data_IF_513059968442
#
_entry.id   IF_513059968442
#
_cell.length_a   1.000
_cell.length_b   1.000
_cell.length_c   1.000
_cell.angle_alpha   90.00
_cell.angle_beta   90.00
_cell.angle_gamma   90.00
#
_symmetry.space_group_name_H-M   'P 1'
#
loop_
_entity.id
_entity.type
_entity.pdbx_description
1 polymer ?
#
# COMPACT_ATOMS: atom_id res chain seq x y z
N UNK A 1 -40.87 1.53 11.21
CA UNK A 1 -40.56 1.31 9.44
C UNK A 1 -39.80 2.44 9.09
N UNK A 2 -38.37 2.49 9.09
CA UNK A 2 -38.28 3.53 8.17
C UNK A 2 -37.20 3.28 7.51
N UNK A 3 -38.05 4.28 6.01
CA UNK A 3 -37.43 3.73 4.59
C UNK A 3 -35.99 4.06 4.41
N UNK A 4 -35.54 2.97 3.82
CA UNK A 4 -33.97 3.28 3.35
C UNK A 4 -34.27 3.41 2.00
N UNK A 5 -34.62 5.11 1.12
CA UNK A 5 -33.97 5.06 -0.06
C UNK A 5 -32.72 5.25 -0.30
N UNK A 6 -32.41 4.46 -1.55
CA UNK A 6 -31.59 3.89 -2.55
C UNK A 6 -31.34 5.57 -3.43
N UNK A 7 -30.63 6.17 -3.39
CA UNK A 7 -30.27 7.23 -4.33
C UNK A 7 -29.13 6.41 -5.24
N UNK A 8 -29.35 6.40 -6.67
CA UNK A 8 -28.22 6.17 -7.49
C UNK A 8 -28.06 8.16 -8.22
N UNK A 9 -26.96 8.22 -7.98
CA UNK A 9 -26.40 9.65 -8.86
C UNK A 9 -25.72 9.27 -10.17
N UNK A 10 -25.75 9.61 -10.94
CA UNK A 10 -25.10 9.14 -12.36
C UNK A 10 -24.45 10.94 -12.79
N UNK A 11 -22.68 10.19 -12.90
CA UNK A 11 -21.52 11.22 -13.69
C UNK A 11 -21.41 12.16 -12.42
N UNK A 12 -19.95 12.75 -12.06
CA UNK A 12 -18.94 13.32 -12.15
C UNK A 12 -19.32 14.36 -11.24
N UNK A 13 -18.70 13.67 -9.74
CA UNK A 13 -18.04 14.95 -8.68
C UNK A 13 -17.87 13.43 -7.78
N UNK A 14 -16.94 13.06 -7.00
CA UNK A 14 -16.64 12.53 -6.10
C UNK A 14 -17.12 12.79 -4.96
N UNK A 15 -18.06 12.35 -4.18
CA UNK A 15 -18.60 13.30 -3.10
C UNK A 15 -18.93 11.47 -2.11
N UNK A 16 -17.31 11.89 -1.42
CA UNK A 16 -18.12 11.04 0.00
C UNK A 16 -18.78 11.38 1.03
N UNK A 17 -19.95 10.73 0.96
CA UNK A 17 -21.13 11.00 1.76
C UNK A 17 -20.54 10.47 3.01
N UNK A 18 -20.49 11.97 3.85
CA UNK A 18 -20.21 12.32 5.72
C UNK A 18 -21.76 11.44 6.07
N UNK A 19 -21.64 10.31 6.26
CA UNK A 19 -22.93 9.47 7.08
C UNK A 19 -22.13 10.57 8.47
N UNK A 20 -23.10 10.91 9.11
CA UNK A 20 -23.04 11.89 10.65
C UNK A 20 -22.48 11.43 11.52
N UNK A 21 -21.54 10.74 11.91
CA UNK A 21 -21.25 10.07 13.43
C UNK A 21 -19.79 10.97 13.74
N UNK A 22 -19.90 11.20 14.88
CA UNK A 22 -19.24 12.05 15.92
C UNK A 22 -18.90 11.35 16.75
N UNK A 23 -17.81 11.57 17.00
CA UNK A 23 -16.33 11.71 16.64
C UNK A 23 -15.57 10.88 16.58
N UNK A 24 -15.28 9.84 15.41
CA UNK A 24 -14.15 8.63 15.44
C UNK A 24 -14.05 8.21 14.09
N UNK A 25 -12.34 8.90 14.01
CA UNK A 25 -11.51 7.99 13.23
C UNK A 25 -11.57 7.94 11.79
N UNK A 26 -12.44 8.08 11.09
CA UNK A 26 -12.72 8.29 9.64
C UNK A 26 -12.18 9.07 9.20
N UNK A 27 -11.89 10.66 9.94
CA UNK A 27 -11.04 11.53 9.41
C UNK A 27 -9.71 11.40 9.21
N UNK A 28 -9.16 10.26 9.58
CA UNK A 28 -7.30 9.93 9.10
C UNK A 28 -7.35 9.01 7.92
N UNK A 29 -8.74 8.71 7.34
CA UNK A 29 -8.58 7.55 6.00
C UNK A 29 -8.66 9.12 5.12
N UNK A 30 -9.72 10.34 5.27
CA UNK A 30 -9.76 11.42 4.97
C UNK A 30 -8.60 12.40 4.78
N UNK A 31 -7.46 11.95 5.80
CA UNK A 31 -6.46 12.55 6.19
C UNK A 31 -5.21 11.81 5.02
N UNK A 32 -5.31 10.58 5.05
CA UNK A 32 -4.45 9.94 4.48
C UNK A 32 -4.67 9.93 2.61
N UNK A 33 -5.96 9.95 2.56
CA UNK A 33 -6.49 10.09 1.11
C UNK A 33 -6.73 11.58 0.65
N UNK A 34 -6.84 12.85 1.32
CA UNK A 34 -7.01 13.83 1.01
C UNK A 34 -6.09 15.33 1.81
N UNK A 35 -5.20 14.46 2.62
CA UNK A 35 -4.02 15.27 3.21
C UNK A 35 -2.91 15.46 1.97
N UNK A 36 -2.41 16.64 1.37
CA UNK A 36 -1.30 16.00 0.01
C UNK A 36 -0.34 15.46 0.47
N UNK A 37 0.10 15.42 1.81
CA UNK A 37 1.57 15.07 1.64
C UNK A 37 2.03 14.04 1.27
N UNK A 38 1.39 12.38 2.02
CA UNK A 38 1.76 11.61 1.45
C UNK A 38 1.72 11.17 -0.05
N UNK A 39 0.64 11.51 -0.58
CA UNK A 39 0.53 11.80 -2.65
C UNK A 39 0.97 12.84 -2.57
N UNK A 40 2.06 13.63 -2.32
CA UNK A 40 2.70 14.54 -2.24
C UNK A 40 4.26 13.87 -3.01
N UNK A 41 4.53 12.75 -1.91
CA UNK A 41 6.04 12.18 -2.29
C UNK A 41 5.85 11.28 -3.12
N UNK A 42 4.67 10.89 -3.64
CA UNK A 42 4.30 9.92 -5.15
C UNK A 42 4.45 11.54 -6.14
N UNK A 43 4.87 12.43 -5.91
CA UNK A 43 4.37 13.23 -6.47
C UNK A 43 5.80 14.20 -6.66
N UNK A 44 6.67 14.46 -5.63
CA UNK A 44 7.99 15.14 -5.55
C UNK A 44 8.90 14.58 -5.75
N UNK A 45 8.56 12.91 -5.75
CA UNK A 45 9.64 11.70 -6.08
C UNK A 45 8.90 11.40 -7.62
N UNK A 46 9.78 11.83 -8.46
CA UNK A 46 9.21 11.49 -10.26
C UNK A 46 9.10 10.08 -9.90
N UNK A 47 7.58 9.42 -10.28
CA UNK A 47 7.57 8.05 -10.77
C UNK A 47 9.20 7.13 -11.32
N UNK A 48 9.75 7.78 -12.44
CA UNK A 48 10.34 7.66 -13.36
C UNK A 48 12.02 7.95 -12.07
N UNK A 49 12.14 8.32 -10.80
CA UNK A 49 13.09 8.60 -9.62
C UNK A 49 13.14 7.13 -8.99
N UNK A 50 11.81 6.66 -8.95
CA UNK A 50 11.70 5.28 -7.61
C UNK A 50 12.10 4.19 -8.89
N UNK A 51 11.45 4.05 -9.97
CA UNK A 51 11.97 3.18 -10.72
C UNK A 51 13.62 3.14 -11.65
N UNK A 52 14.19 3.76 -11.27
CA UNK A 52 15.44 3.97 -11.77
C UNK A 52 16.44 2.62 -11.50
N UNK A 53 17.00 2.49 -12.79
CA UNK A 53 17.87 1.01 -12.36
C UNK A 53 18.95 1.29 -11.18
N UNK A 54 19.05 2.35 -10.64
CA UNK A 54 19.82 2.77 -9.58
C UNK A 54 19.27 2.61 -8.26
N UNK A 55 17.67 2.91 -7.91
CA UNK A 55 16.82 3.14 -6.85
C UNK A 55 17.43 1.84 -5.90
N UNK A 56 17.85 1.68 -4.86
CA UNK A 56 17.81 0.74 -3.75
C UNK A 56 16.62 0.54 -3.14
N UNK A 57 15.74 1.38 -2.98
CA UNK A 57 14.38 1.67 -2.27
C UNK A 57 13.49 0.19 -3.75
N UNK A 58 13.59 0.73 -4.47
CA UNK A 58 12.83 -0.33 -5.44
C UNK A 58 13.72 -1.85 -5.55
N UNK A 59 14.92 -1.93 -5.63
CA UNK A 59 15.03 -3.28 -5.58
C UNK A 59 14.88 -4.15 -4.47
N UNK A 60 14.78 -3.18 -3.57
CA UNK A 60 14.19 -4.17 -2.00
C UNK A 60 13.40 -4.97 -2.11
N UNK A 61 12.10 -4.08 -3.24
CA UNK A 61 10.89 -4.90 -2.99
C UNK A 61 10.63 -5.48 -4.39
N UNK A 62 11.02 -5.05 -5.42
CA UNK A 62 10.61 -5.35 -6.61
C UNK A 62 11.85 -5.53 -7.63
N UNK A 63 11.76 -7.10 -8.16
CA UNK A 63 13.37 -7.07 -9.32
C UNK A 63 13.47 -6.06 -10.78
N UNK A 64 14.41 -5.94 -11.10
CA UNK A 64 14.43 -4.96 -12.26
C UNK A 64 14.29 -6.02 -13.44
N UNK A 65 13.54 -5.22 -14.20
CA UNK A 65 12.98 -5.40 -15.34
C UNK A 65 14.61 -5.78 -16.63
N UNK A 66 14.26 -7.20 -17.06
CA UNK A 66 15.12 -7.59 -18.02
C UNK A 66 14.89 -7.69 -19.55
N UNK A 67 15.55 -8.45 -20.55
CA UNK A 67 14.45 -9.10 -21.67
C UNK A 67 13.08 -9.70 -21.94
N UNK A 68 13.20 -10.42 -20.53
CA UNK A 68 11.90 -11.19 -20.83
C UNK A 68 10.72 -10.57 -19.30
N UNK A 69 10.99 -9.70 -18.93
CA UNK A 69 10.36 -9.63 -18.19
C UNK A 69 9.86 -7.64 -18.30
N UNK A 70 8.70 -7.23 -18.11
CA UNK A 70 8.06 -5.62 -18.29
C UNK A 70 8.05 -5.74 -16.53
N UNK A 71 8.56 -6.10 -15.42
CA UNK A 71 7.51 -5.75 -13.95
C UNK A 71 8.46 -4.50 -13.79
N UNK A 72 8.70 -3.39 -13.86
CA UNK A 72 9.30 -2.25 -13.50
C UNK A 72 7.98 -1.46 -14.20
N UNK A 73 7.68 -1.66 -15.52
CA UNK A 73 6.83 -1.03 -15.75
C UNK A 73 5.42 -1.24 -15.42
N UNK A 74 5.35 -2.40 -15.30
CA UNK A 74 3.73 -2.89 -14.39
C UNK A 74 3.52 -2.23 -12.89
N UNK A 75 4.71 -2.47 -12.13
CA UNK A 75 4.91 -1.74 -11.16
C UNK A 75 4.44 -0.27 -10.89
N UNK A 76 5.38 0.32 -12.39
CA UNK A 76 4.54 2.14 -12.55
C UNK A 76 3.33 1.80 -12.90
N UNK A 77 2.78 0.92 -13.44
CA UNK A 77 1.07 1.20 -13.95
C UNK A 77 0.85 1.51 -12.36
N UNK A 78 0.75 0.58 -11.73
CA UNK A 78 -0.10 0.57 -10.44
C UNK A 78 0.20 1.70 -9.67
N UNK A 79 1.88 2.18 -9.48
CA UNK A 79 2.15 3.50 -8.80
C UNK A 79 1.08 4.67 -9.72
N UNK A 80 1.05 4.81 -10.94
CA UNK A 80 0.71 5.72 -11.12
C UNK A 80 -1.08 5.64 -11.24
N UNK A 81 -1.61 4.42 -11.48
CA UNK A 81 -2.83 4.11 -10.65
C UNK A 81 -3.17 5.08 -9.51
N UNK A 82 -2.41 4.80 -8.27
CA UNK A 82 -2.37 5.41 -7.04
C UNK A 82 -2.22 6.92 -7.17
N UNK A 83 -1.17 7.26 -7.68
CA UNK A 83 -0.79 8.59 -7.70
C UNK A 83 -1.47 9.78 -8.65
N UNK A 84 -1.80 8.78 -9.57
CA UNK A 84 -2.64 9.56 -10.52
C UNK A 84 -1.63 9.91 -12.11
N UNK A 85 -2.20 10.18 -13.10
CA UNK A 85 -1.96 10.46 -14.50
C UNK A 85 -1.21 12.17 -14.44
N UNK A 86 -1.34 12.97 -13.73
CA UNK A 86 -1.08 14.14 -13.88
C UNK A 86 -1.29 14.95 -12.48
N UNK A 87 -0.75 16.34 -12.03
CA UNK A 87 -1.06 17.42 -11.13
C UNK A 87 -2.59 17.84 -11.18
N UNK A 88 -3.61 17.83 -12.46
CA UNK A 88 -4.24 18.29 -13.19
C UNK A 88 -5.45 17.48 -12.40
N UNK A 89 -5.36 15.90 -12.10
CA UNK A 89 -6.30 15.68 -12.57
C UNK A 89 -6.87 15.17 -10.87
N UNK A 90 -6.53 16.35 -9.77
CA UNK A 90 -7.52 15.71 -8.64
C UNK A 90 -6.07 14.86 -7.87
N UNK A 91 -5.83 14.40 -6.64
CA UNK A 91 -5.04 14.38 -5.70
C UNK A 91 -4.79 12.39 -5.72
N UNK A 92 -5.76 11.75 -7.00
CA UNK A 92 -6.16 10.52 -7.26
C UNK A 92 -6.13 10.10 -8.85
N UNK A 93 -5.72 9.41 -9.70
CA UNK A 93 -5.83 9.13 -10.49
C UNK A 93 -7.08 8.58 -10.89
N UNK A 94 -7.27 8.63 -12.65
CA UNK A 94 -9.02 9.04 -13.22
C UNK A 94 -9.09 7.06 -13.09
N UNK A 95 -8.52 6.41 -12.53
CA UNK A 95 -8.71 5.09 -12.17
C UNK A 95 -8.67 4.25 -10.98
N UNK A 96 -8.07 5.10 -9.77
CA UNK A 96 -8.45 5.02 -8.18
C UNK A 96 -9.88 4.82 -7.95
N UNK A 97 -10.85 3.73 -8.68
CA UNK A 97 -12.62 3.44 -7.96
C UNK A 97 -12.73 4.65 -6.74
N UNK A 98 -14.06 4.45 -5.83
CA UNK A 98 -14.38 4.90 -4.70
C UNK A 98 -14.23 3.83 -4.31
N UNK A 99 -13.00 3.66 -3.05
CA UNK A 99 -13.21 2.67 -1.72
C UNK A 99 -13.96 2.85 -1.02
N UNK A 100 -14.24 2.12 -0.79
CA UNK A 100 -15.72 1.59 0.56
C UNK A 100 -14.37 1.03 1.51
N UNK A 101 -14.56 2.08 2.93
CA UNK A 101 -14.12 1.10 4.00
C UNK A 101 -15.17 1.10 4.86
N UNK A 102 -15.90 -0.02 5.37
CA UNK A 102 -16.64 -0.29 5.98
C UNK A 102 -16.43 -0.85 7.65
N UNK A 103 -17.30 0.00 8.58
CA UNK A 103 -16.74 -0.08 9.89
C UNK A 103 -17.32 -1.52 10.40
N UNK A 104 -18.39 -1.88 9.95
CA UNK A 104 -18.40 -3.48 10.15
C UNK A 104 -17.76 -4.64 9.45
N UNK A 105 -17.37 -5.68 10.85
CA UNK A 105 -16.70 -7.04 9.87
C UNK A 105 -17.69 -7.59 9.46
N UNK A 106 -17.16 -7.27 8.05
CA UNK A 106 -18.15 -8.27 7.39
C UNK A 106 -17.46 -9.46 6.21
N UNK A 107 -16.54 -9.72 6.61
CA UNK A 107 -16.04 -10.81 5.87
C UNK A 107 -15.87 -12.14 7.48
N UNK A 108 -16.74 -12.38 8.08
CA UNK A 108 -17.06 -13.47 8.98
C UNK A 108 -17.21 -14.49 7.78
N UNK A 109 -18.13 -14.55 6.64
CA UNK A 109 -18.57 -15.64 6.04
C UNK A 109 -17.71 -16.17 4.84
N UNK A 110 -16.51 -15.18 5.16
CA UNK A 110 -15.24 -15.73 3.84
C UNK A 110 -14.16 -16.31 4.60
N UNK A 111 -13.90 -15.83 6.04
CA UNK A 111 -13.05 -16.09 7.07
C UNK A 111 -12.04 -14.99 7.04
N UNK A 112 -12.18 -13.91 6.77
CA UNK A 112 -11.51 -12.76 6.56
C UNK A 112 -12.15 -12.05 8.30
N UNK A 113 -11.73 -11.83 9.13
CA UNK A 113 -12.27 -11.25 10.07
C UNK A 113 -11.72 -10.90 10.99
N UNK A 114 -11.59 -9.97 11.72
CA UNK A 114 -11.00 -9.57 12.89
C UNK A 114 -10.75 -10.08 14.22
N UNK A 115 -11.75 -11.28 14.18
CA UNK A 115 -11.50 -12.29 15.24
C UNK A 115 -10.51 -13.17 14.74
N UNK A 116 -9.54 -13.08 13.56
CA UNK A 116 -8.49 -14.14 13.55
C UNK A 116 -6.83 -13.43 14.30
N UNK A 117 -6.55 -14.25 14.57
CA UNK A 117 -5.38 -13.46 15.23
C UNK A 117 -4.06 -12.73 14.81
N UNK A 118 -3.86 -11.55 14.98
CA UNK A 118 -3.06 -10.83 13.98
C UNK A 118 -3.78 -10.19 12.94
N UNK A 119 -5.01 -9.96 12.40
CA UNK A 119 -5.49 -9.44 11.21
C UNK A 119 -5.38 -7.75 11.63
N UNK A 120 -4.80 -7.33 10.56
CA UNK A 120 -4.82 -5.46 10.71
C UNK A 120 -5.87 -5.37 10.24
N UNK A 121 -6.57 -5.50 8.75
CA UNK A 121 -7.72 -5.41 8.37
C UNK A 121 -7.42 -6.66 7.06
N UNK A 122 -8.72 -6.28 6.46
CA UNK A 122 -8.88 -7.14 5.06
C UNK A 122 -9.42 -6.36 3.78
N UNK A 123 -9.51 -6.54 2.59
CA UNK A 123 -10.10 -6.34 1.29
C UNK A 123 -10.72 -7.15 0.89
N UNK A 124 -12.34 -7.25 1.07
CA UNK A 124 -13.30 -8.17 0.53
C UNK A 124 -14.47 -7.77 -0.48
N UNK A 125 -14.96 -8.97 -0.82
CA UNK A 125 -16.56 -8.30 -1.61
C UNK A 125 -17.70 -9.00 -0.66
N UNK A 126 -18.18 -7.71 0.01
CA UNK A 126 -19.56 -7.75 1.15
C UNK A 126 -20.72 -8.50 0.57
N UNK A 127 -20.92 -9.68 1.03
CA UNK A 127 -22.21 -10.22 0.64
C UNK A 127 -23.14 -9.54 0.50
N UNK A 128 -23.45 -8.40 1.28
CA UNK A 128 -24.69 -7.61 1.34
C UNK A 128 -24.93 -6.84 0.40
N UNK A 129 -23.79 -6.13 -0.77
CA UNK A 129 -24.07 -5.59 -1.51
C UNK A 129 -23.10 -5.63 -2.55
N UNK A 130 -22.46 -7.00 -2.51
CA UNK A 130 -21.61 -7.06 -4.26
C UNK A 130 -20.72 -5.97 -4.03
N UNK A 131 -19.91 -5.56 -3.12
CA UNK A 131 -19.20 -4.16 -3.38
C UNK A 131 -17.52 -4.88 -2.90
N UNK A 132 -16.49 -4.52 -3.44
CA UNK A 132 -14.86 -4.85 -2.69
C UNK A 132 -15.12 -3.41 -1.78
N UNK A 133 -14.91 -3.72 -0.60
CA UNK A 133 -14.59 -3.19 0.54
C UNK A 133 -13.34 -3.38 1.69
N UNK A 134 -12.96 -2.45 2.33
CA UNK A 134 -11.62 -2.59 3.22
C UNK A 134 -12.21 -2.79 4.62
N UNK A 135 -12.08 -3.52 5.39
CA UNK A 135 -12.29 -3.14 6.97
C UNK A 135 -10.87 -3.51 7.62
N UNK A 136 -11.09 -2.31 8.56
CA UNK A 136 -10.01 -2.54 9.15
C UNK A 136 -10.10 -2.57 11.19
N UNK A 137 -9.34 -3.68 11.29
CA UNK A 137 -9.12 -4.12 12.60
C UNK A 137 -9.04 -3.00 13.78
N UNK A 138 -9.62 -3.71 14.91
CA UNK A 138 -9.25 -2.80 15.97
C UNK A 138 -8.11 -2.27 16.18
N UNK A 139 -7.05 -3.49 15.85
CA UNK A 139 -5.75 -3.54 16.42
C UNK A 139 -4.80 -3.07 15.38
N UNK A 140 -5.32 -2.28 13.85
CA UNK A 140 -4.53 -1.45 13.14
C UNK A 140 -4.51 0.05 13.66
N UNK A 141 -5.32 0.01 14.50
CA UNK A 141 -5.23 1.74 14.64
C UNK A 141 -4.44 1.60 16.18
N UNK A 142 -4.05 1.33 16.68
CA UNK A 142 -2.73 0.65 17.69
C UNK A 142 -1.25 0.97 17.04
N UNK A 143 -1.53 1.29 15.82
CA UNK A 143 -0.27 1.73 14.68
C UNK A 143 -0.44 3.32 14.82
N UNK A 144 1.36 4.26 14.98
CA UNK A 144 1.44 5.17 14.04
C UNK A 144 0.26 5.36 12.93
N UNK A 145 -0.84 6.99 13.72
CA UNK A 145 -1.66 7.42 12.31
C UNK A 145 -1.27 7.62 11.02
N UNK A 146 -0.01 8.31 11.39
CA UNK A 146 0.99 8.64 9.78
C UNK A 146 1.94 8.56 10.40
N UNK A 147 3.03 9.12 9.05
CA UNK A 147 4.19 8.68 9.42
C UNK A 147 5.07 9.92 9.98
N UNK A 148 4.58 10.82 10.38
CA UNK A 148 5.03 11.79 11.24
C UNK A 148 4.87 11.53 12.88
N UNK A 149 4.75 9.83 13.32
CA UNK A 149 5.13 9.54 14.51
C UNK A 149 5.65 9.00 14.29
N UNK A 150 6.75 8.48 12.66
CA UNK A 150 7.85 7.91 12.55
C UNK A 150 9.10 8.67 13.39
N UNK A 151 9.79 8.21 14.30
CA UNK A 151 11.01 8.42 14.52
C UNK A 151 12.76 7.96 13.91
N UNK A 152 13.24 8.70 12.93
CA UNK A 152 14.14 8.48 12.35
C UNK A 152 15.46 8.22 13.30
N UNK A 153 15.41 8.62 14.64
CA UNK A 153 16.55 8.34 15.48
C UNK A 153 16.49 6.45 15.47
N UNK A 154 14.80 5.68 15.66
CA UNK A 154 14.80 4.82 16.54
C UNK A 154 15.08 3.64 15.18
N UNK A 155 14.68 3.78 13.82
CA UNK A 155 14.90 2.73 13.09
C UNK A 155 16.10 2.14 12.84
N UNK A 156 16.34 0.71 12.11
CA UNK A 156 17.27 -0.08 11.73
C UNK A 156 17.68 0.77 10.67
N UNK A 157 19.38 0.01 10.29
CA UNK A 157 20.00 0.41 9.70
C UNK A 157 19.48 -0.18 7.86
N UNK A 158 18.32 -0.77 7.93
CA UNK A 158 17.77 -1.70 7.00
C UNK A 158 15.88 -1.31 7.24
N UNK A 159 15.02 -1.00 5.84
CA UNK A 159 13.62 -0.95 6.18
C UNK A 159 13.13 -2.33 7.00
N UNK A 160 12.60 -1.57 8.09
CA UNK A 160 11.86 -3.08 8.84
C UNK A 160 10.57 -2.45 9.70
N UNK A 161 9.86 -3.49 10.13
CA UNK A 161 8.47 -2.95 10.98
C UNK A 161 9.00 -1.88 11.86
N UNK A 162 9.93 -1.51 12.68
CA UNK A 162 9.65 0.02 12.98
C UNK A 162 9.02 1.02 12.26
N UNK A 163 9.01 1.22 11.61
CA UNK A 163 8.35 2.29 10.10
C UNK A 163 7.24 1.95 10.34
N UNK A 164 6.52 1.11 10.44
CA UNK A 164 5.14 0.27 10.67
C UNK A 164 4.15 1.40 10.59
N UNK A 165 3.04 1.69 9.94
CA UNK A 165 1.54 3.38 10.11
C UNK A 165 0.90 2.53 10.07
N UNK A 166 -0.46 2.79 10.45
CA UNK A 166 -1.80 2.52 9.67
C UNK A 166 -2.29 3.68 8.01
N UNK A 167 -1.31 4.34 7.90
CA UNK A 167 -1.26 4.49 6.13
C UNK A 167 -0.56 3.74 5.37
N UNK A 168 0.59 2.75 5.81
CA UNK A 168 1.02 1.07 5.04
C UNK A 168 -0.06 0.17 4.99
N UNK A 169 -0.32 0.50 6.16
CA UNK A 169 -1.87 -0.50 6.38
C UNK A 169 -3.08 -0.13 5.07
N UNK A 170 -3.46 1.29 5.08
CA UNK A 170 -4.65 1.52 4.28
C UNK A 170 -4.12 0.98 3.06
N UNK A 171 -2.67 1.29 2.38
CA UNK A 171 -2.18 1.14 1.35
C UNK A 171 -2.40 0.08 0.46
N UNK A 172 -1.58 -1.19 1.34
CA UNK A 172 -1.95 -2.72 1.35
C UNK A 172 -3.11 -2.81 0.60
N UNK A 173 -4.07 -2.64 1.69
CA UNK A 173 -5.48 -3.13 1.61
C UNK A 173 -6.18 -2.28 0.24
N UNK A 174 -5.46 -1.54 -0.37
CA UNK A 174 -6.29 -0.95 -1.55
C UNK A 174 -5.69 -0.88 -2.50
N UNK A 175 -4.40 -2.08 -2.91
CA UNK A 175 -4.04 -2.58 -3.40
C UNK A 175 -4.67 -3.88 -4.12
N UNK A 176 -5.36 -4.74 -2.61
CA UNK A 176 -6.35 -5.59 -3.22
C UNK A 176 -7.22 -5.47 -3.75
N UNK A 177 -7.33 -4.45 -4.37
CA UNK A 177 -8.80 -3.68 -5.06
C UNK A 177 -8.54 -4.33 -6.51
N UNK A 178 -9.35 -5.03 -6.80
CA UNK A 178 -9.46 -5.53 -8.82
C UNK A 178 -8.92 -4.13 -9.35
N UNK A 179 -9.40 -3.42 -8.90
CA UNK A 179 -9.08 -2.06 -10.18
C UNK A 179 -7.47 -1.85 -10.14
N UNK A 180 -6.97 -2.05 -8.87
CA UNK A 180 -5.30 -1.69 -8.86
C UNK A 180 -4.68 -3.12 -9.55
N UNK A 181 -4.89 -4.50 -9.51
CA UNK A 181 -4.03 -5.58 -10.49
C UNK A 181 -4.24 -5.58 -11.42
N UNK A 182 -5.65 -6.79 -11.82
CA UNK A 182 -6.44 -6.90 -12.98
C UNK A 182 -6.85 -6.05 -14.34
N UNK A 183 -6.80 -4.87 -13.58
CA UNK A 183 -7.36 -3.91 -14.50
C UNK A 183 -5.71 -3.10 -14.96
N UNK A 184 -4.78 -3.70 -14.56
CA UNK A 184 -3.36 -3.00 -14.80
C UNK A 184 -2.09 -3.84 -15.54
N UNK A 185 -1.05 -3.09 -16.03
CA UNK A 185 -0.39 -4.02 -16.73
C UNK A 185 0.18 -5.64 -16.30
N UNK A 186 -0.39 -5.73 -14.95
CA UNK A 186 -0.05 -6.53 -13.59
C UNK A 186 -0.79 -7.80 -14.25
N UNK A 187 -2.05 -7.70 -14.72
CA UNK A 187 -2.99 -8.19 -15.62
C UNK A 187 -3.50 -9.28 -14.23
N UNK A 188 -3.29 -9.52 -13.14
CA UNK A 188 -3.46 -10.45 -12.44
C UNK A 188 -4.14 -9.97 -11.16
N UNK A 189 -4.66 -10.34 -10.01
CA UNK A 189 -5.13 -9.62 -8.74
C UNK A 189 -3.70 -9.76 -7.79
N UNK A 190 -3.80 -8.21 -7.51
CA UNK A 190 -2.46 -8.18 -6.27
C UNK A 190 -3.23 -8.49 -5.12
N UNK A 191 -2.18 -10.00 -4.41
CA UNK A 191 -2.63 -10.70 -3.25
C UNK A 191 -1.56 -10.56 -2.05
N UNK A 192 -2.13 -11.22 -1.13
CA UNK A 192 -0.87 -11.34 -0.42
C UNK A 192 0.08 -12.94 -0.74
N UNK A 193 1.17 -13.07 -0.88
CA UNK A 193 2.02 -13.77 -1.66
C UNK A 193 2.38 -14.73 -0.22
N UNK A 194 2.65 -15.88 -0.80
CA UNK A 194 3.75 -16.50 0.31
C UNK A 194 5.12 -16.81 -0.14
N UNK A 195 6.20 -16.87 0.52
CA UNK A 195 6.97 -17.34 0.38
C UNK A 195 7.40 -18.95 0.22
N UNK A 196 8.75 -19.27 -0.05
CA UNK A 196 9.02 -20.70 -0.17
C UNK A 196 8.59 -21.67 1.33
N UNK A 197 8.96 -21.08 2.05
CA UNK A 197 8.43 -21.22 3.85
C UNK A 197 6.69 -21.71 3.98
N UNK A 198 6.17 -21.14 2.85
CA UNK A 198 4.69 -21.51 3.21
C UNK A 198 3.83 -19.98 4.05
N UNK A 199 4.60 -19.21 4.81
CA UNK A 199 4.41 -18.20 5.50
C UNK A 199 4.28 -17.21 4.31
N UNK A 200 3.19 -16.16 4.70
CA UNK A 200 2.92 -14.76 3.39
C UNK A 200 4.30 -14.12 3.84
N UNK A 201 4.10 -13.47 3.08
CA UNK A 201 5.15 -12.62 2.76
C UNK A 201 4.59 -11.30 2.90
N UNK A 202 4.89 -11.25 4.54
CA UNK A 202 4.12 -9.77 5.30
C UNK A 202 5.57 -9.36 5.84
N UNK A 203 5.46 -8.23 5.70
CA UNK A 203 7.05 -7.57 6.72
C UNK A 203 7.95 -6.94 5.60
N UNK A 204 8.53 -6.05 5.47
CA UNK A 204 9.81 -5.98 4.90
C UNK A 204 11.06 -6.98 4.29
N UNK A 205 11.79 -7.73 5.39
CA UNK A 205 12.22 -8.89 5.37
C UNK A 205 11.72 -9.68 4.61
N UNK A 206 10.18 -10.52 4.81
CA UNK A 206 9.67 -10.90 3.51
C UNK A 206 9.79 -10.68 2.66
N UNK A 207 9.15 -9.63 2.36
CA UNK A 207 9.04 -8.86 0.49
C UNK A 207 10.48 -8.75 0.39
N UNK A 208 11.22 -8.46 0.84
CA UNK A 208 13.00 -8.44 0.48
C UNK A 208 13.20 -9.82 -0.32
N UNK A 209 12.94 -11.24 0.90
CA UNK A 209 12.80 -12.51 0.27
C UNK A 209 12.15 -12.90 -1.32
N UNK A 210 11.81 -12.04 -1.52
CA UNK A 210 10.70 -12.54 -2.76
C UNK A 210 11.38 -12.46 -4.08
N UNK A 211 12.81 -11.32 -3.56
CA UNK A 211 13.44 -10.90 -4.83
C UNK A 211 14.64 -11.27 -4.53
N UNK A 212 15.06 -11.57 -3.15
CA UNK A 212 16.69 -12.41 -3.18
C UNK A 212 16.84 -13.68 -3.55
N UNK A 213 17.93 -13.68 -4.18
CA UNK A 213 18.06 -15.19 -5.35
C UNK A 213 18.47 -16.20 -4.10
N UNK A 214 18.96 -15.78 -3.01
CA UNK A 214 19.66 -16.73 -1.96
C UNK A 214 18.44 -17.37 -0.96
N UNK A 215 16.96 -16.41 -0.89
CA UNK A 215 15.99 -17.02 -0.47
C UNK A 215 14.53 -17.78 -1.01
N UNK A 216 14.17 -16.96 -1.76
CA UNK A 216 12.94 -17.67 -2.82
C UNK A 216 13.01 -17.45 -4.27
N UNK A 217 13.71 -16.51 -4.73
CA UNK A 217 13.89 -16.29 -5.92
C UNK A 217 12.64 -16.24 -6.59
N UNK A 218 11.30 -15.34 -6.11
CA UNK A 218 10.35 -15.57 -6.85
C UNK A 218 10.21 -14.05 -7.57
N UNK A 219 10.61 -13.46 -8.39
CA UNK A 219 10.51 -12.07 -8.91
C UNK A 219 9.36 -12.03 -9.07
N UNK A 220 8.18 -13.04 -9.84
CA UNK A 220 6.58 -12.41 -10.76
C UNK A 220 5.81 -12.66 -9.48
N UNK A 221 6.60 -13.12 -7.91
CA UNK A 221 5.34 -13.47 -6.72
C UNK A 221 5.64 -11.78 -5.87
N UNK A 222 6.86 -10.73 -6.26
CA UNK A 222 6.66 -9.35 -5.64
C UNK A 222 5.83 -8.35 -6.68
N UNK A 223 5.71 -8.56 -8.19
CA UNK A 223 4.84 -7.74 -8.60
C UNK A 223 3.16 -8.05 -8.25
N UNK A 224 3.00 -9.35 -7.65
CA UNK A 224 1.72 -9.50 -7.17
C UNK A 224 1.11 -9.51 -6.14
N UNK A 225 2.40 -9.30 -5.21
CA UNK A 225 2.22 -9.33 -3.64
C UNK A 225 1.93 -8.12 -3.07
N UNK A 226 0.98 -7.50 -2.60
CA UNK A 226 0.27 -5.84 -2.06
C UNK A 226 1.32 -5.42 -1.01
N UNK A 227 2.28 -6.18 0.20
CA UNK A 227 2.94 -5.61 1.05
C UNK A 227 4.44 -4.93 0.41
N UNK A 228 4.79 -5.52 -0.89
CA UNK A 228 5.49 -5.14 -1.45
C UNK A 228 5.47 -3.95 -2.25
N UNK A 229 4.25 -3.31 -2.71
CA UNK A 229 4.35 -1.87 -2.79
C UNK A 229 4.02 -0.97 -1.60
N UNK A 230 3.57 -1.44 -0.45
CA UNK A 230 3.15 -0.85 0.47
C UNK A 230 4.42 -0.11 1.57
N UNK A 231 5.43 -1.07 1.26
CA UNK A 231 6.55 -1.03 2.01
C UNK A 231 7.54 -0.47 1.34
N UNK A 232 7.97 -0.46 0.13
CA UNK A 232 8.55 0.10 -0.86
C UNK A 232 8.02 1.89 -0.97
N UNK A 233 6.36 2.24 -0.96
CA UNK A 233 6.10 3.40 -0.63
C UNK A 233 6.64 4.29 0.42
N UNK A 234 6.13 3.59 1.31
CA UNK A 234 6.78 3.78 3.21
C UNK A 234 8.28 3.96 3.32
N UNK A 235 9.17 3.02 2.65
CA UNK A 235 10.77 2.87 2.36
C UNK A 235 11.08 4.45 1.88
N UNK A 236 10.62 4.54 0.94
CA UNK A 236 10.59 5.82 -0.54
C UNK A 236 10.81 6.79 0.13
N UNK A 237 9.54 6.96 1.35
CA UNK A 237 9.14 8.40 2.02
C UNK A 237 10.09 8.50 3.12
N UNK A 238 10.02 7.46 4.14
CA UNK A 238 10.85 7.43 5.61
C UNK A 238 12.31 7.92 5.05
N UNK A 239 12.92 7.23 4.68
CA UNK A 239 14.07 7.51 3.81
C UNK A 239 14.10 8.96 3.29
N UNK A 240 13.21 9.45 2.30
CA UNK A 240 13.40 10.84 2.31
C UNK A 240 13.35 11.93 3.59
N UNK A 241 12.68 11.22 4.12
CA UNK A 241 12.41 12.29 5.27
C UNK A 241 13.28 12.79 6.18
N UNK A 242 14.01 11.07 6.30
CA UNK A 242 15.04 10.90 8.06
C UNK A 242 16.27 11.28 7.15
N UNK A 243 16.51 11.21 5.79
CA UNK A 243 17.53 11.38 5.44
C UNK A 243 18.19 13.52 5.17
N UNK A 244 19.33 13.75 5.63
CA UNK A 244 19.79 14.99 5.91
C UNK A 244 19.52 16.19 4.29
N UNK A 245 18.96 17.26 4.61
CA UNK A 245 18.34 17.65 3.69
C UNK A 245 19.18 17.58 2.36
N UNK A 246 20.32 18.37 2.79
CA UNK A 246 21.50 18.46 1.78
C UNK A 246 21.57 17.18 1.30
N UNK A 247 20.81 15.78 1.69
CA UNK A 247 21.45 14.60 0.48
C UNK A 247 20.11 13.82 0.18
N UNK A 248 18.76 14.86 0.00
CA UNK A 248 18.00 14.69 -0.50
C UNK A 248 17.85 13.74 -1.67
N UNK A 249 18.89 13.86 -2.60
CA UNK A 249 19.02 13.27 -4.05
C UNK A 249 19.70 11.68 -3.59
N UNK A 250 20.17 11.41 -2.45
CA UNK A 250 20.74 10.01 -1.92
C UNK A 250 19.83 9.48 -0.93
N UNK A 251 18.27 10.16 -1.17
CA UNK A 251 17.53 9.35 -0.42
C UNK A 251 17.58 7.71 -0.55
N UNK A 252 17.79 7.29 -1.39
CA UNK A 252 17.65 5.88 -1.55
C UNK A 252 18.63 5.16 -1.03
N UNK A 253 19.60 5.53 -0.24
CA UNK A 253 20.46 5.18 0.49
C UNK A 253 20.98 5.59 1.58
N UNK A 254 19.58 6.04 2.52
CA UNK A 254 19.38 6.32 4.18
C UNK A 254 19.33 4.71 4.54
N UNK A 255 18.95 3.74 4.24
CA UNK A 255 19.13 2.37 4.49
C UNK A 255 20.21 2.14 4.18
N UNK A 256 21.33 1.55 5.17
CA UNK A 256 22.79 1.28 4.29
C UNK A 256 22.95 -0.54 4.18
N UNK A 257 22.17 -1.13 4.92
CA UNK A 257 22.08 -2.13 4.75
C UNK A 257 20.25 -3.33 3.94
N UNK A 258 20.66 -4.76 3.30
CA UNK A 258 19.51 -5.20 2.83
C UNK A 258 18.79 -5.49 4.69
N UNK A 259 17.74 -6.03 4.36
CA UNK A 259 16.75 -6.81 5.22
C UNK A 259 17.50 -7.75 5.74
N UNK A 260 17.14 -8.51 6.70
CA UNK A 260 17.98 -9.63 6.97
C UNK A 260 17.04 -11.02 6.25
N UNK A 261 17.51 -12.33 6.24
CA UNK A 261 17.09 -13.09 5.88
C UNK A 261 15.80 -13.45 6.72
N UNK A 262 14.55 -14.15 5.84
CA UNK A 262 13.38 -14.29 6.76
C UNK A 262 13.04 -15.47 7.93
N UNK A 263 13.22 -15.43 8.82
CA UNK A 263 13.03 -16.52 9.86
C UNK A 263 14.05 -16.84 11.03
N UNK A 264 15.39 -15.50 10.43
CA UNK A 264 16.31 -15.64 11.73
C UNK A 264 15.68 -14.84 12.81
#
# INVERSE_FOLDING_TARGET
>A
MTQQTSHVYKNSTISFVSAKCEPCQLGALTLLVCKPMEQQCFRSQRTDEVLGKGNEVYKTFFPLSDDEDDTQANVEEVLRKISGQSSAEGMVGKIVGSFVVDNKDFGVDTGNTCSNEGTLAYTDIDPSDNREKIHFCPIAYNRGTTIIDVSCSKLDNYASTKMDTFSRIALHEMLHYKTMGVDSGVGAQIVDVNNADGASAYDPERCFGLVDEDQDDNPGAAEINADSYAWMALDAWVSYNCIAEDKKEEYDEFFELEPPEYGD
#
